data_IF_242007406346
#
_entry.id   IF_242007406346
#
_cell.length_a   1.000
_cell.length_b   1.000
_cell.length_c   1.000
_cell.angle_alpha   90.00
_cell.angle_beta   90.00
_cell.angle_gamma   90.00
#
_symmetry.space_group_name_H-M   'P 1'
#
loop_
_entity.id
_entity.type
_entity.pdbx_description
1 polymer ?
#
# COMPACT_ATOMS: atom_id res chain seq x y z
N UNK A 1 27.10 14.00 13.49
CA UNK A 1 25.76 13.17 14.69
C UNK A 1 24.63 13.72 14.61
N UNK A 2 24.38 15.05 14.62
CA UNK A 2 23.05 15.36 14.36
C UNK A 2 22.40 15.22 13.08
N UNK A 3 23.02 16.13 12.19
CA UNK A 3 22.88 15.26 10.38
C UNK A 3 22.46 14.02 9.95
N UNK A 4 23.15 12.67 10.59
CA UNK A 4 22.88 11.25 10.87
C UNK A 4 21.75 11.03 11.49
N UNK A 5 22.10 11.17 12.86
CA UNK A 5 20.34 11.21 13.20
C UNK A 5 18.90 11.76 12.49
N UNK A 6 18.80 12.81 12.33
CA UNK A 6 17.61 13.36 11.50
C UNK A 6 17.77 13.06 10.13
N UNK A 7 18.35 12.22 9.49
CA UNK A 7 18.40 11.32 8.32
C UNK A 7 17.68 10.10 8.75
N UNK A 8 18.61 9.57 9.89
CA UNK A 8 17.63 8.39 9.81
C UNK A 8 16.21 8.45 10.22
N UNK A 9 16.11 9.42 11.36
CA UNK A 9 14.51 9.94 12.09
C UNK A 9 13.51 10.17 10.57
N UNK A 10 14.19 11.10 9.30
CA UNK A 10 13.29 10.95 8.20
C UNK A 10 12.84 9.53 7.68
N UNK A 11 14.13 8.99 7.65
CA UNK A 11 13.92 7.35 6.96
C UNK A 11 12.83 6.51 7.67
N UNK A 12 13.42 6.27 8.90
CA UNK A 12 12.34 5.77 9.82
C UNK A 12 11.11 6.22 9.99
N UNK A 13 11.26 7.52 10.40
CA UNK A 13 9.59 7.63 9.88
C UNK A 13 9.02 7.40 8.99
N UNK A 14 9.35 7.46 7.41
CA UNK A 14 8.67 6.93 6.00
C UNK A 14 8.44 5.31 6.65
N UNK A 15 9.21 4.76 6.97
CA UNK A 15 9.25 3.14 7.65
C UNK A 15 8.05 3.16 8.21
N UNK A 16 8.19 3.54 9.43
CA UNK A 16 7.47 3.42 10.30
C UNK A 16 5.98 3.43 10.23
N UNK A 17 5.46 4.59 9.26
CA UNK A 17 4.29 4.99 8.63
C UNK A 17 3.90 3.76 7.87
N UNK A 18 4.55 2.72 7.25
CA UNK A 18 4.35 1.89 6.64
C UNK A 18 4.39 0.47 7.39
N UNK A 19 4.55 0.31 8.39
CA UNK A 19 4.93 -0.57 9.25
C UNK A 19 3.48 -1.67 9.39
N UNK A 20 3.63 -2.17 9.13
CA UNK A 20 2.21 -3.37 9.38
C UNK A 20 2.80 -4.71 10.16
N UNK A 21 2.98 -4.93 11.42
CA UNK A 21 3.12 -6.19 12.05
C UNK A 21 4.15 -7.02 10.97
N UNK A 22 5.31 -6.77 11.30
CA UNK A 22 6.94 -7.07 10.78
C UNK A 22 6.84 -6.64 8.84
N UNK A 23 5.87 -6.11 8.15
CA UNK A 23 5.79 -5.86 6.83
C UNK A 23 6.06 -4.35 6.69
N UNK A 24 7.10 -4.01 5.88
CA UNK A 24 6.92 -3.12 4.97
C UNK A 24 5.30 -2.65 3.81
N UNK A 25 4.20 -2.25 4.23
CA UNK A 25 2.85 -1.89 3.31
C UNK A 25 3.39 -1.17 2.24
N UNK A 26 2.41 -1.05 2.23
CA UNK A 26 2.09 -0.15 0.47
C UNK A 26 2.38 -0.37 -0.55
N UNK A 27 2.93 0.54 -1.66
CA UNK A 27 3.11 0.78 -3.05
C UNK A 27 5.05 0.37 -2.54
N UNK A 28 5.94 -0.16 -3.04
CA UNK A 28 6.90 -0.20 -3.02
C UNK A 28 7.62 -0.71 -4.63
N UNK A 29 9.54 -0.49 -4.45
CA UNK A 29 9.93 -0.61 -5.53
C UNK A 29 10.95 -1.37 -4.94
N UNK A 30 10.99 -2.88 -5.30
CA UNK A 30 12.09 -3.63 -4.85
C UNK A 30 11.57 -4.02 -3.19
N UNK A 31 11.48 -5.28 -2.80
CA UNK A 31 11.75 -5.20 -1.59
C UNK A 31 10.28 -6.05 -1.52
N UNK A 32 9.63 -6.80 -1.99
CA UNK A 32 7.85 -7.34 -2.03
C UNK A 32 8.03 -8.03 -1.01
N UNK A 33 7.09 -7.95 0.62
CA UNK A 33 6.68 -8.38 1.26
C UNK A 33 5.82 -9.55 0.96
N UNK A 34 5.73 -10.64 1.52
CA UNK A 34 4.40 -11.38 1.05
C UNK A 34 3.73 -11.64 2.28
N UNK A 35 5.04 -12.03 4.14
CA UNK A 35 4.68 -12.03 4.79
C UNK A 35 5.70 -11.39 5.92
N UNK A 36 5.18 -11.13 7.07
CA UNK A 36 6.28 -10.17 8.07
C UNK A 36 7.72 -11.13 8.28
N UNK A 37 8.58 -9.94 8.49
CA UNK A 37 10.28 -10.56 8.74
C UNK A 37 10.55 -11.43 7.01
N UNK A 38 10.17 -11.36 6.09
CA UNK A 38 10.60 -12.14 5.03
C UNK A 38 11.27 -11.24 3.98
N UNK A 39 11.03 -10.01 3.74
CA UNK A 39 12.53 -9.61 3.19
C UNK A 39 13.16 -9.01 3.64
N UNK A 40 14.18 -8.35 3.35
CA UNK A 40 15.49 -7.77 3.81
C UNK A 40 15.37 -6.31 4.52
N UNK A 41 13.93 -5.62 3.40
CA UNK A 41 13.54 -4.74 4.84
C UNK A 41 12.42 -4.84 5.70
N UNK A 42 11.59 -5.79 5.73
CA UNK A 42 10.73 -6.55 6.54
C UNK A 42 11.60 -6.71 8.08
N UNK A 43 12.75 -7.61 7.53
CA UNK A 43 13.52 -7.60 9.00
C UNK A 43 14.01 -6.59 9.94
N UNK A 44 14.02 -5.65 8.70
CA UNK A 44 14.92 -4.19 9.62
C UNK A 44 13.56 -3.75 10.84
N UNK A 45 12.55 -3.89 10.03
CA UNK A 45 11.24 -3.41 11.01
C UNK A 45 10.76 -4.16 11.97
N UNK A 46 11.36 -5.64 11.77
CA UNK A 46 10.87 -6.45 12.88
C UNK A 46 11.62 -6.36 14.34
N UNK A 47 13.72 -6.12 13.76
CA UNK A 47 14.39 -6.04 14.56
C UNK A 47 13.73 -4.59 15.79
N UNK A 48 13.23 -4.16 14.90
CA UNK A 48 12.79 -2.19 15.66
C UNK A 48 11.88 -2.76 16.97
N UNK A 49 11.03 -3.24 16.44
CA UNK A 49 9.52 -2.94 16.11
C UNK A 49 8.73 -4.47 16.74
N UNK A 50 9.17 -5.58 16.53
CA UNK A 50 8.57 -7.04 16.52
C UNK A 50 7.31 -7.08 15.64
N UNK A 51 6.85 -7.98 15.66
CA UNK A 51 6.00 -8.62 14.77
C UNK A 51 5.10 -9.73 15.49
N UNK A 52 3.81 -10.42 15.77
CA UNK A 52 3.15 -11.33 15.87
C UNK A 52 4.02 -12.53 15.07
N UNK A 53 5.31 -12.86 14.52
CA UNK A 53 5.35 -14.01 13.75
C UNK A 53 5.89 -14.64 14.82
N UNK A 54 5.78 -15.91 14.64
CA UNK A 54 6.89 -16.94 15.61
C UNK A 54 8.35 -16.27 15.08
N UNK A 55 8.89 -15.79 15.42
CA UNK A 55 10.68 -16.06 15.56
C UNK A 55 11.07 -17.12 14.86
N UNK A 56 11.02 -18.43 14.65
CA UNK A 56 11.20 -19.38 14.06
C UNK A 56 11.33 -19.13 12.77
N UNK A 57 9.79 -18.76 12.48
CA UNK A 57 9.40 -18.81 10.87
C UNK A 57 10.39 -17.29 10.57
N UNK A 58 10.93 -16.64 11.03
CA UNK A 58 12.02 -15.66 10.10
C UNK A 58 12.98 -15.72 9.55
N UNK A 59 12.64 -15.47 8.41
CA UNK A 59 13.78 -15.59 7.24
C UNK A 59 14.96 -14.87 7.85
N UNK A 60 16.08 -16.16 8.61
CA UNK A 60 17.21 -15.09 9.19
C UNK A 60 18.24 -14.99 7.88
N UNK A 61 18.09 -15.61 7.10
CA UNK A 61 19.45 -14.99 5.91
C UNK A 61 19.28 -14.00 5.75
N UNK A 62 17.95 -13.34 5.76
CA UNK A 62 17.62 -11.63 5.46
C UNK A 62 18.42 -10.88 6.66
N UNK A 63 18.26 -10.97 8.07
CA UNK A 63 18.67 -10.52 8.83
C UNK A 63 19.60 -9.98 8.63
N UNK A 64 21.14 -10.79 8.12
CA UNK A 64 22.02 -10.24 7.68
C UNK A 64 22.50 -8.66 7.59
N UNK A 65 21.37 -8.54 6.75
CA UNK A 65 21.90 -6.91 5.83
C UNK A 65 21.11 -5.88 7.55
N UNK A 66 20.46 -6.25 8.04
CA UNK A 66 19.88 -5.54 9.55
C UNK A 66 21.12 -5.65 10.55
N UNK A 67 21.96 -6.18 9.92
CA UNK A 67 23.67 -5.82 10.90
C UNK A 67 24.19 -5.00 11.58
N UNK A 68 23.71 -3.63 10.86
CA UNK A 68 23.83 -2.68 11.07
C UNK A 68 23.11 -1.85 12.21
N UNK A 69 21.64 -2.48 11.98
CA UNK A 69 20.70 -2.13 12.70
C UNK A 69 21.09 -2.57 14.67
N UNK A 70 20.96 -3.90 14.52
CA UNK A 70 21.10 -4.25 16.00
C UNK A 70 22.08 -3.47 16.70
N UNK A 71 23.84 -3.58 15.49
CA UNK A 71 24.79 -2.80 16.63
C UNK A 71 25.01 -1.38 16.08
N UNK A 72 24.46 -0.79 15.90
CA UNK A 72 24.15 0.78 15.64
C UNK A 72 23.36 1.03 17.38
N UNK A 73 24.10 2.34 17.55
CA UNK A 73 23.79 2.59 19.24
C UNK A 73 22.31 3.63 18.91
N UNK A 74 22.12 4.34 17.74
CA UNK A 74 20.78 4.51 17.12
C UNK A 74 19.38 3.59 17.19
N UNK A 75 18.15 3.92 18.07
CA UNK A 75 17.32 3.86 17.73
C UNK A 75 16.36 4.03 17.28
N UNK A 76 14.76 3.61 16.83
CA UNK A 76 14.07 4.49 16.55
C UNK A 76 13.70 5.34 18.08
N UNK A 77 13.31 6.95 17.98
CA UNK A 77 12.69 7.08 19.03
C UNK A 77 11.18 6.67 19.33
N UNK A 78 10.99 6.96 20.61
CA UNK A 78 9.47 6.68 21.35
C UNK A 78 8.09 6.98 20.38
N UNK A 79 8.25 8.22 20.06
CA UNK A 79 7.03 8.67 18.79
C UNK A 79 7.03 7.87 17.69
N UNK A 80 8.10 7.55 17.12
CA UNK A 80 8.29 6.91 15.74
C UNK A 80 8.14 5.60 16.24
N UNK A 81 8.05 4.85 17.03
CA UNK A 81 8.06 3.45 17.69
C UNK A 81 6.76 3.52 17.82
N UNK A 82 5.51 4.29 18.05
CA UNK A 82 4.03 4.71 18.67
C UNK A 82 3.47 4.03 17.75
N UNK A 83 4.20 5.39 16.81
CA UNK A 83 3.67 5.40 15.32
C UNK A 83 3.64 3.80 14.18
N UNK A 84 5.13 2.88 14.88
CA UNK A 84 4.71 1.79 13.83
C UNK A 84 4.03 0.81 14.36
N UNK A 85 4.31 0.73 15.85
CA UNK A 85 3.31 -0.65 16.11
C UNK A 85 1.45 -0.08 16.93
N UNK A 86 1.18 1.62 15.85
CA UNK A 86 0.00 2.16 15.98
C UNK A 86 -0.43 2.37 17.17
N UNK A 87 0.15 2.43 18.15
CA UNK A 87 0.18 2.99 19.42
C UNK A 87 -0.24 4.50 19.50
N UNK A 88 -1.34 4.43 18.80
CA UNK A 88 -1.87 6.46 18.30
C UNK A 88 -3.17 6.60 19.30
N UNK A 89 -3.56 8.08 19.41
CA UNK A 89 -4.96 8.30 20.05
C UNK A 89 -6.00 8.07 18.95
N UNK A 90 -6.03 8.01 17.73
CA UNK A 90 -7.24 7.97 16.79
C UNK A 90 -6.27 6.94 15.53
N UNK A 91 -7.45 6.11 15.44
CA UNK A 91 -7.15 4.77 14.39
C UNK A 91 -8.46 4.90 13.67
N UNK A 92 -9.19 4.83 12.13
CA UNK A 92 -7.84 4.88 11.21
C UNK A 92 -7.33 6.41 11.32
N UNK A 93 -6.35 6.50 10.22
CA UNK A 93 -5.79 7.55 9.84
C UNK A 93 -5.48 7.53 8.38
N UNK A 94 -5.32 8.53 7.13
CA UNK A 94 -4.74 7.97 5.91
C UNK A 94 -3.90 9.26 5.70
N UNK A 95 -2.71 8.55 5.26
CA UNK A 95 -1.61 9.91 4.79
C UNK A 95 -1.25 10.13 3.63
N UNK A 96 -0.83 10.91 2.94
CA UNK A 96 -0.64 11.28 1.52
C UNK A 96 1.25 11.65 1.59
N UNK A 97 1.60 11.10 0.86
CA UNK A 97 3.08 11.15 0.74
C UNK A 97 3.21 11.46 -0.52
N UNK A 98 4.55 12.22 -1.37
CA UNK A 98 5.30 12.25 -1.99
C UNK A 98 6.99 11.54 -2.31
N UNK A 99 7.49 11.06 -3.50
CA UNK A 99 8.72 10.17 -3.05
C UNK A 99 9.05 10.79 -4.51
N UNK A 100 10.76 11.10 -4.55
CA UNK A 100 11.59 11.57 -5.67
C UNK A 100 11.66 10.22 -6.56
N UNK A 101 11.75 10.62 -8.25
CA UNK A 101 12.14 9.45 -8.47
C UNK A 101 13.58 8.64 -8.12
N UNK A 102 13.44 7.01 -8.80
CA UNK A 102 14.58 6.43 -8.49
C UNK A 102 15.55 7.24 -9.70
N UNK A 103 16.48 7.84 -9.22
CA UNK A 103 17.13 8.55 -10.23
C UNK A 103 18.78 7.66 -9.89
N UNK A 104 19.24 6.93 -9.29
CA UNK A 104 20.61 6.86 -8.74
C UNK A 104 21.05 5.39 -9.65
N UNK A 105 22.08 5.82 -11.19
CA UNK A 105 22.61 4.64 -11.20
C UNK A 105 21.29 4.76 -13.19
N UNK A 106 20.69 5.19 -13.23
CA UNK A 106 19.42 5.53 -14.54
C UNK A 106 19.93 6.56 -15.38
N UNK A 107 20.76 7.30 -15.28
CA UNK A 107 21.49 8.94 -15.78
C UNK A 107 20.14 9.99 -16.34
N UNK A 108 19.04 9.59 -15.26
CA UNK A 108 18.00 10.61 -15.39
C UNK A 108 18.20 11.59 -14.34
N UNK A 109 17.91 12.67 -14.67
CA UNK A 109 17.72 13.77 -13.21
C UNK A 109 16.78 13.36 -12.17
N UNK A 110 17.30 14.11 -10.72
CA UNK A 110 16.82 13.63 -9.99
C UNK A 110 15.33 14.54 -9.84
N UNK A 111 13.97 14.53 -9.37
CA UNK A 111 13.09 14.98 -9.59
C UNK A 111 12.37 14.59 -8.27
N UNK A 112 12.04 15.37 -7.31
CA UNK A 112 10.85 15.51 -6.50
C UNK A 112 9.53 15.59 -6.59
N UNK A 113 8.51 15.20 -5.88
CA UNK A 113 7.39 14.79 -6.25
C UNK A 113 6.81 13.94 -7.67
N UNK A 114 7.53 12.67 -7.68
CA UNK A 114 7.34 11.76 -8.56
C UNK A 114 6.68 11.30 -8.67
N UNK A 115 6.45 10.57 -7.38
CA UNK A 115 5.79 9.35 -7.04
C UNK A 115 4.67 9.67 -5.82
N UNK A 116 3.45 9.84 -6.35
CA UNK A 116 2.55 9.96 -5.14
C UNK A 116 2.08 8.64 -4.69
N UNK A 117 1.46 8.37 -3.20
CA UNK A 117 1.47 7.38 -2.44
C UNK A 117 -0.10 8.07 -1.47
N UNK A 118 -1.14 7.68 -1.02
CA UNK A 118 -1.61 7.38 -0.48
C UNK A 118 -1.36 5.82 0.38
N UNK A 119 -1.79 6.52 2.32
CA UNK A 119 -1.20 5.18 2.92
C UNK A 119 -2.96 4.93 4.09
N UNK A 120 -3.65 4.24 3.95
CA UNK A 120 -4.28 4.25 5.21
C UNK A 120 -4.11 2.86 6.15
N UNK A 121 -4.26 3.52 7.46
CA UNK A 121 -3.89 2.39 8.65
C UNK A 121 -4.77 2.31 9.61
N UNK A 122 -5.44 1.30 9.74
CA UNK A 122 -6.15 0.67 10.64
C UNK A 122 -5.29 0.30 11.77
N UNK A 123 -6.04 -0.10 13.00
CA UNK A 123 -5.75 -0.81 13.76
C UNK A 123 -5.57 -2.62 13.33
N UNK A 124 -6.04 -2.96 12.84
CA UNK A 124 -5.78 -4.50 12.04
C UNK A 124 -5.38 -4.75 10.93
N UNK A 125 -5.22 -3.45 9.86
CA UNK A 125 -4.86 -3.51 8.42
C UNK A 125 -4.08 -2.23 8.15
N UNK A 126 -3.48 -2.32 6.63
CA UNK A 126 -3.33 -1.05 6.26
C UNK A 126 -3.26 -1.48 4.49
N UNK A 127 -3.73 -0.41 4.03
CA UNK A 127 -4.19 -0.01 2.72
C UNK A 127 -3.21 0.84 2.15
N UNK A 128 -2.16 0.63 1.14
CA UNK A 128 -1.49 1.80 0.54
C UNK A 128 -1.41 1.46 -1.48
N UNK A 129 -1.88 2.50 -1.94
CA UNK A 129 -2.09 3.05 -3.45
C UNK A 129 -0.67 3.78 -3.62
N UNK A 130 -0.14 3.51 -5.01
CA UNK A 130 0.54 4.71 -6.09
C UNK A 130 -0.51 5.19 -6.81
N UNK A 131 -0.65 6.54 -6.63
CA UNK A 131 -1.65 7.08 -7.19
C UNK A 131 -0.90 7.45 -8.75
N UNK A 132 0.48 7.83 -9.03
CA UNK A 132 0.93 8.80 -9.86
C UNK A 132 2.25 7.91 -9.92
N UNK A 133 2.94 8.00 -11.04
CA UNK A 133 4.40 7.42 -10.97
C UNK A 133 5.13 6.15 -11.51
N UNK A 134 6.01 5.63 -12.24
CA UNK A 134 6.04 4.35 -12.89
C UNK A 134 7.37 4.40 -13.33
N UNK A 135 8.45 3.37 -13.05
CA UNK A 135 9.89 3.53 -13.12
C UNK A 135 10.21 2.67 -14.11
N UNK A 136 11.27 2.78 -14.96
CA UNK A 136 11.72 2.25 -16.47
C UNK A 136 11.85 0.67 -16.38
N UNK A 137 11.97 0.24 -14.75
CA UNK A 137 12.35 -1.22 -14.26
C UNK A 137 11.38 -1.96 -14.29
N UNK A 138 10.42 -1.54 -13.77
CA UNK A 138 8.98 -2.03 -14.17
C UNK A 138 8.97 -2.54 -12.60
N UNK A 139 9.72 -2.60 -11.49
CA UNK A 139 9.58 -3.39 -10.56
C UNK A 139 9.04 -2.96 -9.51
N UNK A 140 7.96 -2.38 -9.30
CA UNK A 140 6.76 -1.81 -8.81
C UNK A 140 5.21 -2.71 -8.37
N UNK A 141 5.29 -2.44 -6.74
CA UNK A 141 4.33 -2.98 -6.49
C UNK A 141 3.24 -1.57 -6.34
N UNK A 142 1.80 -1.80 -7.28
CA UNK A 142 1.01 -0.50 -7.11
C UNK A 142 0.96 -0.05 -6.16
N UNK A 143 -0.10 -1.56 -5.36
CA UNK A 143 -1.12 -1.57 -3.74
C UNK A 143 -0.36 -2.63 -3.32
N UNK A 144 -0.99 -2.66 -1.91
CA UNK A 144 -1.03 -3.39 -0.89
C UNK A 144 -1.53 -3.32 0.06
N UNK A 145 -2.23 -4.17 0.13
CA UNK A 145 -3.30 -4.30 1.70
C UNK A 145 -2.61 -5.45 2.59
N UNK A 146 -1.85 -4.78 4.03
CA UNK A 146 -1.08 -5.93 4.67
C UNK A 146 -1.89 -6.04 5.77
N UNK A 147 -2.53 -6.98 6.77
CA UNK A 147 -3.40 -7.76 7.34
C UNK A 147 -2.89 -8.57 8.30
N UNK A 148 -3.46 -8.55 9.35
CA UNK A 148 -2.85 -10.26 10.47
C UNK A 148 -3.66 -11.56 9.93
N UNK A 149 -2.14 -12.34 9.40
CA UNK A 149 -2.73 -13.58 8.82
C UNK A 149 -3.67 -14.41 9.63
N UNK A 150 -4.11 -15.65 9.18
CA UNK A 150 -5.36 -16.47 10.33
C UNK A 150 -5.07 -16.58 11.55
N UNK A 151 -4.02 -16.83 11.97
CA UNK A 151 -3.74 -17.02 13.42
C UNK A 151 -3.14 -16.27 14.36
N UNK A 152 -3.23 -15.76 15.17
CA UNK A 152 -2.23 -14.42 16.00
C UNK A 152 -0.24 -14.91 16.14
N UNK A 153 -0.36 -15.62 15.22
CA UNK A 153 1.01 -16.04 15.43
C UNK A 153 1.92 -16.18 14.36
N UNK A 154 1.62 -15.76 13.46
CA UNK A 154 1.35 -15.77 11.73
C UNK A 154 2.04 -14.21 11.52
N UNK A 155 1.77 -13.14 12.02
CA UNK A 155 2.02 -12.29 11.38
C UNK A 155 1.19 -11.17 10.09
N UNK A 156 1.84 -10.63 9.52
CA UNK A 156 0.91 -9.81 8.52
C UNK A 156 1.29 -10.67 7.25
N UNK A 157 0.09 -10.52 6.72
CA UNK A 157 0.23 -11.13 5.58
C UNK A 157 0.13 -10.77 4.34
N UNK A 158 0.09 -10.45 3.17
CA UNK A 158 -0.16 -8.93 2.20
C UNK A 158 -1.06 -9.67 0.53
N UNK A 159 -2.05 -8.54 0.79
CA UNK A 159 -2.64 -9.13 -0.24
C UNK A 159 -1.98 -8.02 -2.10
N UNK A 160 -1.77 -8.03 -2.67
CA UNK A 160 -1.38 -7.42 -4.10
C UNK A 160 -2.31 -8.03 -5.19
N UNK A 161 -1.73 -7.54 -6.30
CA UNK A 161 -2.36 -7.51 -7.74
C UNK A 161 -1.54 -6.67 -8.66
N UNK A 162 -1.94 -6.93 -10.15
CA UNK A 162 -1.94 -6.27 -11.42
C UNK A 162 -1.95 -7.07 -12.24
N UNK A 163 -1.77 -6.11 -13.22
CA UNK A 163 -1.59 -6.22 -14.60
C UNK A 163 0.29 -7.17 -15.08
N UNK A 164 0.22 -8.24 -15.19
CA UNK A 164 1.69 -9.17 -15.10
C UNK A 164 2.75 -8.28 -16.02
N UNK A 165 3.87 -8.27 -15.70
CA UNK A 165 4.61 -7.75 -16.61
C UNK A 165 5.73 -8.42 -17.08
N UNK A 166 6.23 -9.10 -18.06
CA UNK A 166 7.25 -9.91 -18.71
C UNK A 166 6.93 -11.35 -17.74
N UNK A 167 5.18 -11.34 -17.88
CA UNK A 167 5.26 -12.96 -17.10
C UNK A 167 5.15 -12.68 -15.22
N UNK A 168 5.89 -11.75 -15.12
CA UNK A 168 5.88 -11.24 -13.35
C UNK A 168 4.46 -11.58 -12.86
N UNK A 169 4.33 -12.30 -12.08
CA UNK A 169 3.03 -12.37 -11.42
C UNK A 169 3.12 -11.93 -9.95
N UNK A 170 4.39 -11.15 -9.12
CA UNK A 170 4.40 -10.83 -7.83
C UNK A 170 5.17 -9.97 -7.52
N UNK A 171 6.24 -9.50 -8.23
CA UNK A 171 7.09 -8.73 -8.41
C UNK A 171 7.07 -7.32 -9.51
N UNK A 172 6.86 -6.58 -9.50
CA UNK A 172 6.82 -5.53 -10.67
C UNK A 172 5.71 -5.25 -11.84
N UNK A 173 4.41 -5.32 -10.65
CA UNK A 173 3.16 -5.35 -11.27
C UNK A 173 2.73 -3.97 -11.85
N UNK A 174 1.80 -4.07 -13.12
CA UNK A 174 1.21 -2.45 -12.96
C UNK A 174 1.71 -1.39 -14.03
N UNK A 175 2.22 -1.86 -14.94
CA UNK A 175 2.92 -0.72 -15.83
C UNK A 175 1.79 0.06 -16.38
N UNK A 176 0.66 -0.56 -16.48
CA UNK A 176 -1.05 -0.32 -17.21
C UNK A 176 -1.86 0.12 -16.24
N UNK A 177 -1.50 0.64 -14.84
CA UNK A 177 -2.73 0.76 -14.13
C UNK A 177 -2.15 1.99 -13.84
N UNK A 178 -3.43 2.32 -13.54
CA UNK A 178 -4.15 3.74 -12.77
C UNK A 178 -4.94 2.98 -11.09
N UNK A 179 -4.64 3.99 -10.66
CA UNK A 179 -4.91 3.81 -9.01
C UNK A 179 -5.83 5.01 -8.56
N UNK A 180 -6.59 4.69 -7.78
CA UNK A 180 -7.24 5.87 -7.21
C UNK A 180 -7.79 5.21 -5.54
N UNK A 181 -7.20 5.74 -4.07
CA UNK A 181 -7.67 5.27 -2.85
C UNK A 181 -8.66 6.76 -2.31
N UNK A 182 -9.43 6.17 -1.56
CA UNK A 182 -9.98 6.87 -0.15
C UNK A 182 -10.30 6.05 0.62
N UNK A 183 -9.94 6.68 1.58
CA UNK A 183 -10.11 5.46 3.25
C UNK A 183 -9.61 3.83 2.89
N UNK A 184 -10.30 2.98 3.56
CA UNK A 184 -10.12 1.65 3.00
C UNK A 184 -10.16 0.97 1.38
N UNK A 185 -10.63 1.95 0.74
CA UNK A 185 -11.28 2.19 -0.59
C UNK A 185 -10.53 2.20 -1.89
N UNK A 186 -9.66 0.97 -2.53
CA UNK A 186 -9.02 1.26 -3.88
C UNK A 186 -9.87 1.36 -5.35
N UNK A 187 -9.61 2.33 -6.28
CA UNK A 187 -9.80 1.64 -7.67
C UNK A 187 -8.76 1.19 -8.06
N UNK A 188 -8.74 0.11 -9.06
CA UNK A 188 -7.90 -0.34 -10.06
C UNK A 188 -7.98 0.00 -11.33
N UNK A 189 -7.81 0.78 -12.21
CA UNK A 189 -8.27 0.29 -14.21
C UNK A 189 -6.87 0.29 -14.51
N UNK A 190 -7.25 -0.16 -15.65
CA UNK A 190 -6.37 -0.52 -16.87
C UNK A 190 -6.38 -0.28 -18.23
N UNK A 191 -5.25 -0.02 -18.92
CA UNK A 191 -5.25 0.38 -20.32
C UNK A 191 -3.98 -0.19 -21.06
N UNK A 192 -4.34 -1.90 -21.09
CA UNK A 192 -3.69 -2.48 -21.91
C UNK A 192 -3.48 -2.21 -23.30
N UNK A 193 -2.09 -2.29 -23.83
CA UNK A 193 -1.77 -2.39 -25.37
C UNK A 193 -2.36 -3.73 -25.80
N UNK A 194 -2.66 -3.64 -27.35
CA UNK A 194 -3.31 -4.78 -27.71
C UNK A 194 -1.97 -5.91 -27.99
N UNK A 195 -0.66 -5.30 -28.14
CA UNK A 195 0.33 -5.96 -28.44
C UNK A 195 1.20 -6.63 -27.22
N UNK A 196 0.48 -6.98 -25.59
CA UNK A 196 0.68 -6.96 -25.04
C UNK A 196 0.19 -8.49 -24.94
N UNK A 197 1.15 -9.01 -24.65
CA UNK A 197 0.60 -11.02 -24.23
C UNK A 197 -0.23 -11.05 -23.08
N UNK A 198 -0.56 -10.31 -22.31
CA UNK A 198 -1.27 -10.55 -21.06
C UNK A 198 -2.58 -9.29 -20.73
N UNK A 199 -3.73 -9.54 -21.42
CA UNK A 199 -4.70 -9.08 -21.24
C UNK A 199 -6.01 -9.73 -20.28
N UNK A 200 -4.83 -9.51 -19.15
CA UNK A 200 -5.65 -9.62 -17.96
C UNK A 200 -5.11 -8.80 -16.52
N UNK A 201 -5.95 -8.11 -15.71
CA UNK A 201 -5.69 -7.91 -13.82
C UNK A 201 -5.48 -9.30 -13.17
N UNK A 202 -4.44 -9.49 -11.92
CA UNK A 202 -4.53 -10.18 -11.20
C UNK A 202 -4.62 -9.46 -10.06
N UNK A 203 -6.02 -10.39 -8.66
CA UNK A 203 -5.77 -10.24 -7.95
C UNK A 203 -5.16 -10.78 -6.74
N UNK A 204 -4.09 -11.00 -6.16
CA UNK A 204 -3.24 -12.29 -5.25
C UNK A 204 -4.17 -12.72 -4.40
N UNK A 205 -4.14 -14.17 -3.74
CA UNK A 205 -4.88 -14.45 -2.23
C UNK A 205 -3.44 -14.94 -1.67
N UNK A 206 -3.02 -14.32 -0.81
CA UNK A 206 -1.99 -14.96 0.60
C UNK A 206 -2.44 -16.35 0.85
N UNK A 207 -1.38 -17.44 0.53
CA UNK A 207 -2.24 -18.45 1.40
C UNK A 207 -3.03 -18.46 2.90
N UNK A 208 -2.67 -18.14 3.76
CA UNK A 208 -2.97 -17.80 4.70
C UNK A 208 -4.22 -16.64 4.86
N UNK A 209 -4.61 -16.34 4.22
CA UNK A 209 -6.22 -15.45 3.80
C UNK A 209 -7.29 -16.90 3.78
N UNK A 210 -8.34 -16.47 4.40
CA UNK A 210 -9.63 -17.16 3.75
C UNK A 210 -10.15 -17.64 2.34
N UNK A 211 -10.20 -18.98 2.11
CA UNK A 211 -10.51 -19.16 0.52
C UNK A 211 -11.53 -17.77 -0.04
N UNK A 212 -11.27 -17.30 -1.26
CA UNK A 212 -12.57 -17.02 -1.68
C UNK A 212 -13.94 -17.28 -1.48
N UNK A 213 -14.97 -16.22 -1.85
CA UNK A 213 -16.58 -17.25 -1.61
C UNK A 213 -16.96 -15.74 -2.48
N UNK A 214 -17.26 -16.12 -3.46
CA UNK A 214 -18.72 -15.14 -4.43
C UNK A 214 -19.86 -14.97 -4.15
N UNK A 215 -20.24 -13.60 -3.93
CA UNK A 215 -21.59 -13.23 -3.53
C UNK A 215 -22.07 -11.90 -4.59
N UNK A 216 -22.94 -12.34 -5.91
CA UNK A 216 -23.63 -11.55 -6.57
C UNK A 216 -22.18 -11.53 -7.40
N UNK A 217 -21.54 -10.31 -7.19
CA UNK A 217 -20.42 -9.59 -7.99
C UNK A 217 -19.36 -9.77 -6.99
N UNK A 218 -19.44 -9.30 -6.25
CA UNK A 218 -18.29 -9.75 -4.92
C UNK A 218 -17.86 -10.87 -4.95
N UNK A 219 -16.33 -10.98 -4.62
CA UNK A 219 -15.52 -11.50 -4.18
C UNK A 219 -15.27 -11.37 -2.44
N UNK A 220 -15.23 -12.14 -1.98
CA UNK A 220 -15.15 -11.98 -0.83
C UNK A 220 -14.36 -13.14 0.21
N UNK A 221 -13.01 -12.54 1.37
CA UNK A 221 -12.80 -13.20 1.79
C UNK A 221 -12.21 -12.55 3.02
N UNK A 222 -11.27 -13.18 4.31
CA UNK A 222 -10.60 -12.65 5.33
C UNK A 222 -9.23 -13.07 5.44
N UNK A 223 -8.82 -11.92 5.75
CA UNK A 223 -7.30 -12.04 6.71
C UNK A 223 -7.99 -11.80 8.59
N UNK A 224 -8.15 -12.66 9.35
CA UNK A 224 -7.74 -12.70 10.23
C UNK A 224 -9.22 -11.89 10.83
N UNK A 225 -9.20 -10.17 11.33
CA UNK A 225 -10.14 -9.47 11.95
C UNK A 225 -10.60 -8.96 10.79
N UNK A 226 -9.68 -8.97 9.17
CA UNK A 226 -9.85 -7.69 8.47
C UNK A 226 -10.71 -8.76 7.22
N UNK A 227 -11.84 -7.91 6.84
CA UNK A 227 -12.84 -8.03 5.60
C UNK A 227 -12.28 -7.95 4.79
N UNK A 228 -12.01 -8.24 3.45
CA UNK A 228 -11.80 -8.03 1.82
C UNK A 228 -12.83 -8.99 0.56
N UNK A 229 -13.44 -7.80 0.27
CA UNK A 229 -14.47 -7.21 -0.79
C UNK A 229 -13.47 -7.07 -2.17
N UNK A 230 -13.82 -7.90 -3.11
CA UNK A 230 -13.37 -7.43 -4.13
C UNK A 230 -14.33 -7.50 -5.71
N UNK A 231 -14.64 -6.69 -5.93
CA UNK A 231 -15.56 -6.07 -7.23
C UNK A 231 -14.94 -6.12 -8.73
N UNK A 232 -14.55 -7.13 -9.49
CA UNK A 232 -14.19 -7.24 -10.60
C UNK A 232 -14.55 -6.16 -11.45
N UNK A 233 -14.02 -5.86 -12.19
CA UNK A 233 -14.50 -4.75 -13.30
C UNK A 233 -13.68 -4.79 -14.70
N UNK A 234 -15.05 -4.87 -15.69
CA UNK A 234 -14.92 -5.08 -17.20
C UNK A 234 -15.28 -6.77 -17.38
N UNK A 235 -14.98 -7.49 -16.92
CA UNK A 235 -15.25 -8.72 -16.71
C UNK A 235 -15.20 -9.31 -15.54
N UNK A 236 -16.53 -10.50 -15.77
CA UNK A 236 -15.93 -11.62 -14.27
C UNK A 236 -14.84 -12.10 -14.12
N UNK A 237 -14.32 -12.12 -13.04
CA UNK A 237 -13.02 -12.90 -12.47
C UNK A 237 -13.45 -14.33 -12.45
N UNK A 238 -12.29 -14.84 -12.71
CA UNK A 238 -11.83 -16.64 -12.73
C UNK A 238 -11.17 -16.41 -11.56
N UNK A 239 -11.83 -17.19 -10.70
CA UNK A 239 -10.66 -17.75 -9.48
C UNK A 239 -9.67 -19.26 -10.08
N UNK A 240 -8.23 -18.57 -9.78
CA UNK A 240 -7.36 -19.65 -10.49
C UNK A 240 -6.05 -19.96 -9.82
N UNK A 241 -5.04 -19.98 -10.41
CA UNK A 241 -3.42 -19.85 -10.02
C UNK A 241 -2.25 -18.53 -11.14
N UNK A 242 -1.87 -17.98 -10.46
CA UNK A 242 -1.16 -17.18 -11.31
C UNK A 242 -0.08 -18.04 -12.23
N UNK A 243 0.19 -17.76 -13.25
CA UNK A 243 1.07 -18.24 -14.06
C UNK A 243 2.16 -17.75 -13.56
N UNK A 244 3.32 -18.63 -14.27
CA UNK A 244 4.59 -18.26 -13.42
C UNK A 244 5.56 -18.47 -14.74
N UNK A 245 6.26 -17.32 -14.90
CA UNK A 245 7.46 -17.77 -15.77
C UNK A 245 8.38 -18.39 -15.53
N UNK A 246 8.90 -18.91 -16.61
CA UNK A 246 9.80 -20.42 -17.17
C UNK A 246 11.42 -20.33 -15.63
N UNK A 247 11.49 -18.65 -15.60
CA UNK A 247 12.97 -18.29 -14.53
C UNK A 247 12.02 -18.33 -13.01
N UNK A 248 10.75 -18.75 -13.25
CA UNK A 248 10.39 -18.19 -11.70
C UNK A 248 9.75 -19.75 -11.31
N UNK A 249 9.42 -20.61 -12.35
CA UNK A 249 9.72 -22.21 -11.91
C UNK A 249 10.82 -22.57 -12.04
N UNK A 250 11.74 -22.18 -12.82
CA UNK A 250 13.74 -22.57 -12.39
C UNK A 250 13.80 -22.20 -10.99
N UNK A 251 13.22 -21.13 -10.40
CA UNK A 251 13.91 -20.66 -9.11
C UNK A 251 13.36 -21.72 -7.62
N UNK A 252 12.01 -22.61 -8.42
CA UNK A 252 10.96 -23.15 -7.51
C UNK A 252 10.29 -22.13 -6.59
N UNK A 253 9.71 -21.23 -7.60
CA UNK A 253 8.40 -20.66 -7.07
C UNK A 253 7.15 -21.42 -7.75
N UNK A 254 5.97 -21.35 -6.68
CA UNK A 254 4.62 -22.02 -6.86
C UNK A 254 3.75 -21.16 -7.68
N UNK A 255 3.19 -21.15 -8.22
CA UNK A 255 1.49 -20.44 -8.61
C UNK A 255 1.13 -20.76 -7.59
N UNK A 256 0.45 -19.19 -6.89
CA UNK A 256 -0.42 -18.45 -6.21
C UNK A 256 -1.75 -18.25 -6.27
N UNK A 257 -2.85 -18.74 -5.49
CA UNK A 257 -4.27 -18.85 -5.86
C UNK A 257 -4.09 -16.98 -6.20
N UNK A 258 -5.14 -16.35 -7.57
CA UNK A 258 -5.21 -15.25 -7.77
C UNK A 258 -6.62 -15.30 -8.13
N UNK A 259 -7.62 -14.17 -8.03
CA UNK A 259 -8.62 -13.43 -9.02
C UNK A 259 -7.94 -13.57 -10.01
N UNK A 260 -8.72 -13.44 -11.37
CA UNK A 260 -7.87 -13.30 -12.60
C UNK A 260 -9.02 -12.75 -13.23
N UNK A 261 -8.86 -11.45 -13.51
CA UNK A 261 -9.95 -10.15 -14.17
C UNK A 261 -9.46 -10.22 -15.73
N UNK A 262 -10.56 -10.69 -16.68
CA UNK A 262 -9.62 -11.18 -17.98
C UNK A 262 -10.31 -9.80 -19.00
N UNK A 263 -9.45 -9.02 -19.93
CA UNK A 263 -10.00 -8.05 -20.52
C UNK A 263 -8.79 -6.71 -20.34
N UNK A 264 -8.55 -5.97 -21.98
CA UNK A 264 -7.90 -4.92 -21.79
C UNK A 264 -8.18 -4.16 -20.74
N UNK A 265 -9.21 -3.85 -21.16
CA UNK A 265 -9.58 -2.20 -19.96
C UNK A 265 -10.69 -2.68 -19.01
N UNK A 266 -10.10 -3.80 -17.70
CA UNK A 266 -10.31 -4.19 -16.83
C UNK A 266 -9.73 -3.63 -15.39
N UNK A 267 -10.23 -4.04 -14.40
CA UNK A 267 -9.76 -3.57 -13.06
C UNK A 267 -10.66 -4.08 -11.99
N UNK A 268 -10.38 -3.52 -10.61
CA UNK A 268 -11.41 -3.75 -9.57
C UNK A 268 -11.23 -2.50 -8.43
N UNK A 269 -12.73 -2.92 -8.06
CA UNK A 269 -13.13 -2.02 -6.51
C UNK A 269 -12.57 -2.94 -5.84
N UNK A 270 -11.37 -2.70 -4.37
CA UNK A 270 -11.31 -3.34 -3.35
C UNK A 270 -11.61 -2.29 -2.13
N UNK A 271 -12.40 -3.06 -1.38
CA UNK A 271 -13.48 -2.56 0.39
C UNK A 271 -12.44 -3.51 0.91
N UNK A 272 -12.33 -2.59 1.66
CA UNK A 272 -11.62 -3.06 2.95
C UNK A 272 -12.18 -2.75 4.38
N UNK A 273 -12.56 -3.73 5.55
CA UNK A 273 -13.11 -3.51 7.05
C UNK A 273 -12.73 -4.19 7.89
N UNK A 274 -12.35 -3.82 8.88
CA UNK A 274 -11.93 -4.92 10.05
C UNK A 274 -13.52 -5.11 10.48
N UNK A 275 -13.60 -6.60 11.41
CA UNK A 275 -14.54 -6.66 12.01
C UNK A 275 -15.10 -6.17 13.67
N UNK A 276 -14.40 -4.95 13.75
CA UNK A 276 -14.30 -3.47 14.92
C UNK A 276 -15.56 -2.84 14.01
N UNK A 277 -15.40 -3.00 12.64
CA UNK A 277 -16.25 -1.77 11.80
C UNK A 277 -17.59 -2.75 11.50
N UNK A 278 -17.39 -3.68 11.00
CA UNK A 278 -18.12 -4.95 10.27
C UNK A 278 -18.12 -5.87 11.27
N UNK A 279 -19.05 -6.42 12.36
CA UNK A 279 -18.58 -7.62 12.93
C UNK A 279 -18.88 -8.56 12.29
N UNK A 280 -19.64 -9.11 11.39
CA UNK A 280 -19.81 -10.39 10.29
C UNK A 280 -19.76 -10.01 9.10
N UNK A 281 -19.88 -11.23 8.66
CA UNK A 281 -20.10 -11.21 7.20
C UNK A 281 -21.41 -10.89 6.42
N UNK A 282 -21.99 -10.75 7.15
CA UNK A 282 -23.45 -10.31 6.31
C UNK A 282 -23.66 -8.74 6.46
N UNK A 283 -22.84 -8.03 7.74
CA UNK A 283 -22.71 -6.37 7.78
C UNK A 283 -22.01 -6.24 6.77
N UNK A 284 -20.84 -6.70 6.52
CA UNK A 284 -19.78 -6.69 5.62
C UNK A 284 -20.42 -6.42 4.17
N UNK A 285 -21.45 -7.35 3.91
CA UNK A 285 -21.71 -8.36 2.69
C UNK A 285 -23.02 -6.80 2.50
N UNK A 286 -23.53 -6.41 3.39
CA UNK A 286 -24.55 -5.17 3.87
C UNK A 286 -24.07 -4.19 2.98
N UNK A 287 -23.06 -3.39 3.60
CA UNK A 287 -21.95 -2.19 3.45
C UNK A 287 -21.50 -2.52 1.96
N UNK A 288 -20.92 -3.42 1.51
CA UNK A 288 -20.74 -3.85 0.04
C UNK A 288 -21.46 -2.68 -0.86
N UNK A 289 -22.59 -3.39 -0.52
CA UNK A 289 -23.90 -3.22 -1.40
C UNK A 289 -24.26 -1.94 -1.43
N UNK A 290 -24.78 -1.28 -0.36
CA UNK A 290 -24.51 -0.03 -0.06
C UNK A 290 -23.73 0.94 -0.76
N UNK A 291 -22.45 0.18 -1.16
CA UNK A 291 -21.37 0.98 -2.12
C UNK A 291 -21.83 1.73 -3.44
N UNK A 292 -23.01 0.94 -3.70
CA UNK A 292 -23.55 1.38 -4.95
C UNK A 292 -22.41 1.47 -6.29
N UNK A 293 -21.58 0.43 -6.90
CA UNK A 293 -20.70 0.56 -7.69
C UNK A 293 -21.34 0.87 -8.48
N UNK A 294 -20.88 1.98 -9.43
CA UNK A 294 -21.33 2.09 -11.24
C UNK A 294 -19.81 2.02 -11.57
N UNK A 295 -20.04 1.09 -12.56
CA UNK A 295 -18.83 0.99 -13.96
C UNK A 295 -19.15 1.62 -15.36
N UNK A 296 -18.40 2.23 -15.91
CA UNK A 296 -18.94 2.22 -17.48
C UNK A 296 -18.21 2.91 -18.37
N UNK A 297 -18.20 3.05 -19.56
CA UNK A 297 -17.00 3.67 -20.70
C UNK A 297 -17.69 4.42 -20.73
N UNK A 298 -16.73 5.61 -20.96
CA UNK A 298 -17.06 7.05 -21.50
C UNK A 298 -17.41 7.13 -22.96
N UNK A 299 -17.41 7.75 -23.71
CA UNK A 299 -17.78 8.17 -25.50
C UNK A 299 -16.03 7.75 -26.18
N UNK A 300 -15.08 8.07 -25.24
CA UNK A 300 -13.79 7.78 -25.81
C UNK A 300 -12.97 7.17 -25.27
N UNK A 301 -14.35 5.42 -24.50
CA UNK A 301 -13.59 4.54 -24.04
C UNK A 301 -13.08 4.41 -22.84
N UNK A 302 -12.41 5.61 -22.32
CA UNK A 302 -12.06 5.46 -20.87
C UNK A 302 -13.24 5.01 -19.80
N UNK A 303 -12.46 4.08 -19.05
CA UNK A 303 -13.26 3.27 -18.13
C UNK A 303 -13.86 4.45 -16.97
N UNK A 304 -14.49 4.65 -15.89
CA UNK A 304 -15.44 5.10 -14.99
C UNK A 304 -15.84 4.75 -14.24
N UNK A 305 -15.56 4.87 -12.59
CA UNK A 305 -15.89 3.97 -11.66
C UNK A 305 -16.70 5.88 -10.91
N UNK A 306 -17.70 5.31 -10.37
CA UNK A 306 -18.43 5.68 -9.01
C UNK A 306 -19.18 5.13 -7.97
N UNK A 307 -18.58 5.35 -6.74
CA UNK A 307 -19.28 4.64 -5.70
C UNK A 307 -19.24 5.45 -4.38
N UNK A 308 -19.83 5.17 -3.62
CA UNK A 308 -19.67 5.36 -2.09
C UNK A 308 -18.69 4.44 -1.29
N UNK A 309 -17.68 5.30 -0.77
CA UNK A 309 -16.45 3.98 -0.02
C UNK A 309 -17.99 3.42 1.54
N UNK A 310 -17.02 2.47 2.03
CA UNK A 310 -17.54 1.89 3.15
C UNK A 310 -17.32 3.10 4.11
N UNK A 311 -16.72 4.10 4.35
CA UNK A 311 -17.12 5.44 5.11
C UNK A 311 -18.28 6.30 4.63
N UNK A 312 -18.73 6.01 3.59
CA UNK A 312 -19.96 6.41 2.90
C UNK A 312 -19.51 7.72 2.31
N UNK A 313 -18.33 8.01 1.97
CA UNK A 313 -17.23 9.20 1.47
C UNK A 313 -17.77 8.99 -0.38
N UNK A 314 -18.41 9.97 -1.31
CA UNK A 314 -18.07 9.54 -2.73
C UNK A 314 -16.44 9.76 -3.35
N UNK A 315 -16.18 8.65 -3.95
CA UNK A 315 -15.25 8.36 -5.32
C UNK A 315 -15.76 8.27 -6.61
N UNK A 316 -15.16 8.83 -7.23
CA UNK A 316 -15.14 8.89 -8.66
C UNK A 316 -14.04 9.03 -9.03
N UNK A 317 -13.83 7.67 -10.07
CA UNK A 317 -12.20 7.83 -10.55
C UNK A 317 -12.08 7.32 -11.95
N UNK A 318 -11.68 8.15 -12.98
CA UNK A 318 -11.65 8.32 -14.33
C UNK A 318 -10.45 8.14 -14.65
N UNK A 319 -10.89 6.79 -15.92
CA UNK A 319 -9.35 6.51 -16.41
C UNK A 319 -8.80 7.85 -17.56
N UNK A 320 -7.38 7.97 -17.58
CA UNK A 320 -7.01 9.11 -18.32
C UNK A 320 -6.16 8.19 -19.38
N UNK A 321 -6.54 8.05 -20.59
CA UNK A 321 -5.67 7.51 -21.83
C UNK A 321 -4.50 8.58 -21.97
N UNK A 322 -3.58 7.66 -21.93
CA UNK A 322 -2.25 7.86 -22.04
C UNK A 322 -1.76 8.55 -20.95
N UNK A 323 -2.07 8.79 -19.79
CA UNK A 323 -1.64 9.01 -18.57
C UNK A 323 -1.47 7.83 -17.60
N UNK A 324 -0.54 8.01 -16.70
CA UNK A 324 -0.17 7.07 -15.37
C UNK A 324 -1.28 6.88 -14.04
N UNK A 325 -2.28 7.64 -14.19
CA UNK A 325 -2.87 8.17 -12.69
C UNK A 325 -4.08 8.29 -13.15
N UNK A 326 -5.40 8.21 -12.04
CA UNK A 326 -7.12 8.43 -12.77
C UNK A 326 -7.32 9.41 -12.24
N UNK A 327 -7.68 10.15 -12.83
CA UNK A 327 -8.85 11.61 -12.43
C UNK A 327 -9.23 11.09 -11.67
N UNK A 328 -9.60 11.59 -10.35
CA UNK A 328 -10.31 11.29 -8.90
C UNK A 328 -10.82 12.22 -8.30
N UNK A 329 -12.31 12.49 -8.23
CA UNK A 329 -13.09 13.20 -6.88
C UNK A 329 -13.44 12.56 -5.68
N UNK A 330 -12.68 12.97 -4.78
CA UNK A 330 -13.01 12.48 -3.35
C UNK A 330 -14.15 13.70 -3.01
N UNK A 331 -15.50 13.25 -2.09
CA UNK A 331 -16.11 14.22 -1.82
C UNK A 331 -16.54 15.56 -2.47
N UNK A 332 -16.57 15.45 -3.69
CA UNK A 332 -16.63 16.14 -4.42
C UNK A 332 -15.27 17.20 -5.03
N UNK A 333 -14.61 16.84 -4.45
CA UNK A 333 -13.08 17.57 -4.74
C UNK A 333 -11.90 16.83 -5.56
N UNK A 334 -11.34 17.44 -6.57
CA UNK A 334 -10.78 16.94 -7.64
C UNK A 334 -9.35 16.78 -6.52
N UNK A 335 -8.69 15.79 -6.89
CA UNK A 335 -7.20 15.07 -6.49
C UNK A 335 -6.57 15.86 -7.27
N UNK A 336 -5.45 16.61 -6.91
CA UNK A 336 -4.48 16.95 -7.57
C UNK A 336 -3.16 16.64 -6.96
N UNK A 337 -2.47 16.15 -8.20
CA UNK A 337 -1.05 16.30 -7.88
C UNK A 337 0.64 17.39 -7.67
N UNK A 338 -0.40 18.53 -7.52
CA UNK A 338 0.80 19.79 -7.96
C UNK A 338 1.55 19.98 -6.65
N UNK A 339 0.54 19.74 -5.30
CA UNK A 339 1.51 19.86 -4.12
C UNK A 339 0.96 18.93 -3.13
N UNK A 340 1.71 17.61 -3.78
CA UNK A 340 1.37 16.22 -2.75
C UNK A 340 2.62 16.65 -2.00
N UNK A 341 2.48 16.29 -0.49
CA UNK A 341 3.62 16.39 0.48
C UNK A 341 4.12 15.40 0.49
N UNK A 342 5.15 15.25 1.00
CA UNK A 342 6.64 14.61 1.00
C UNK A 342 6.16 13.65 1.86
N UNK A 343 6.18 14.50 3.24
CA UNK A 343 4.78 13.51 4.25
C UNK A 343 4.08 14.39 4.09
N UNK A 344 2.22 13.81 4.43
CA UNK A 344 1.27 14.91 4.70
C UNK A 344 0.50 13.47 5.57
N UNK A 345 0.37 13.62 7.02
CA UNK A 345 -0.71 12.80 8.01
C UNK A 345 -0.18 13.23 9.48
N UNK A 346 -1.50 13.08 10.27
CA UNK A 346 -1.87 13.46 11.48
C UNK A 346 -0.64 13.27 12.76
N UNK A 347 -0.04 12.53 12.30
CA UNK A 347 0.80 12.11 13.08
C UNK A 347 2.62 12.09 12.65
N UNK A 348 2.84 12.42 11.18
CA UNK A 348 3.71 12.41 11.28
C UNK A 348 4.07 13.28 9.27
N UNK A 349 4.10 14.32 9.43
CA UNK A 349 4.63 15.67 8.63
C UNK A 349 5.89 15.81 7.86
N UNK A 350 5.94 16.59 6.96
CA UNK A 350 6.93 17.43 6.08
C UNK A 350 6.70 18.62 5.46
N UNK A 351 7.00 19.55 6.58
CA UNK A 351 6.23 21.03 5.55
C UNK A 351 7.33 22.12 5.49
N UNK A 352 7.55 22.80 4.53
CA UNK A 352 8.66 23.80 4.69
C UNK A 352 10.08 23.71 5.30
N UNK A 353 10.44 22.38 4.62
CA UNK A 353 11.77 21.93 5.63
C UNK A 353 11.83 21.54 7.33
N UNK A 354 10.63 21.43 7.84
CA UNK A 354 10.50 20.67 9.30
C UNK A 354 9.48 19.66 9.25
N UNK A 355 10.24 18.90 9.63
CA UNK A 355 9.60 17.74 9.64
C UNK A 355 9.37 17.26 11.50
N UNK A 356 7.37 17.03 10.76
CA UNK A 356 6.84 16.86 12.88
C UNK A 356 6.73 15.57 12.65
N UNK A 357 6.85 14.97 14.45
CA UNK A 357 6.36 13.68 14.53
C UNK A 357 5.59 13.49 16.03
N UNK A 358 4.18 13.21 15.99
CA UNK A 358 3.41 13.21 17.34
C UNK A 358 2.96 11.53 17.56
N UNK A 359 3.08 11.31 18.69
CA UNK A 359 2.15 10.27 18.75
C UNK A 359 0.46 10.20 19.75
N UNK A 360 0.33 11.31 19.90
CA UNK A 360 -0.71 11.26 20.75
C UNK A 360 -0.43 11.91 22.42
N UNK A 361 0.49 12.03 22.75
CA UNK A 361 1.02 12.41 23.73
C UNK A 361 2.56 13.34 23.77
N UNK A 362 3.31 12.80 23.53
CA UNK A 362 4.66 13.63 23.06
C UNK A 362 4.54 14.02 21.74
N UNK A 363 5.53 14.63 20.82
CA UNK A 363 5.88 14.87 19.80
C UNK A 363 6.89 15.91 19.75
N UNK A 364 7.95 15.46 18.49
CA UNK A 364 9.12 16.73 18.44
C UNK A 364 9.38 17.13 17.02
N UNK A 365 10.01 17.94 16.75
CA UNK A 365 10.35 18.39 15.38
C UNK A 365 12.11 18.45 14.94
N UNK A 366 12.17 18.54 13.43
CA UNK A 366 13.31 18.83 13.19
C UNK A 366 13.49 19.67 12.19
N UNK A 367 13.64 20.81 12.26
CA UNK A 367 14.07 22.04 11.35
C UNK A 367 15.35 21.80 10.50
N UNK A 368 15.13 21.59 9.24
CA UNK A 368 16.31 21.32 8.32
C UNK A 368 16.43 22.55 7.78
N UNK A 369 15.72 24.01 7.81
CA UNK A 369 15.68 25.42 7.22
C UNK A 369 17.61 25.75 7.20
N UNK A 370 18.31 26.12 8.02
CA UNK A 370 19.40 26.11 8.72
C UNK A 370 20.21 25.15 8.01
N UNK A 371 21.97 25.58 8.21
CA UNK A 371 23.26 24.98 7.86
C UNK A 371 22.97 23.25 9.18
N UNK A 372 22.36 22.98 9.90
CA UNK A 372 22.26 21.86 10.59
C UNK A 372 20.87 22.00 11.27
N UNK A 373 20.51 20.21 11.46
CA UNK A 373 18.88 20.23 11.55
C UNK A 373 19.13 20.46 13.05
N UNK A 374 17.96 21.14 13.42
CA UNK A 374 17.60 21.57 14.93
C UNK A 374 16.74 20.56 15.46
N UNK A 375 16.81 20.32 16.29
CA UNK A 375 15.65 19.38 17.54
C UNK A 375 14.84 20.22 18.54
N UNK A 376 13.05 20.21 18.44
CA UNK A 376 12.92 20.79 19.63
C UNK A 376 10.89 20.27 19.80
N UNK A 377 10.95 19.75 21.06
CA UNK A 377 9.64 19.51 21.65
C UNK A 377 8.34 20.07 20.61
N UNK A 378 7.83 19.51 20.50
CA UNK A 378 6.41 19.68 19.39
C UNK A 378 5.29 19.35 19.82
N UNK A 379 4.01 20.23 19.42
CA UNK A 379 2.77 19.16 19.56
C UNK A 379 1.81 20.06 18.45
N UNK A 380 0.67 19.73 18.29
CA UNK A 380 -0.23 19.88 17.17
C UNK A 380 -1.02 21.44 18.14
N UNK A 381 -1.29 21.98 17.42
CA UNK A 381 -2.18 23.48 18.53
C UNK A 381 -3.71 22.99 18.20
N UNK A 382 -4.33 22.81 19.55
CA UNK A 382 -5.40 22.36 19.57
C UNK A 382 -6.69 23.55 18.44
N UNK A 383 -6.72 23.26 17.13
CA UNK A 383 -8.20 23.36 16.57
C UNK A 383 -9.15 23.71 16.85
#
# INVERSE_FOLDING_TARGET
RLIAQAALDYFVGAYALKYTDGVLSGPSQRGFSRNSAQAITDTLGWIWWGSTINPEQVNMHNARYSSHTWTSRWRPNAVLSNIATRNLPSLPVEWRNSKSNYWFGQRIEPRGNHFHESFYVHAQYSLGSLWAGWDRHGQTVRWQLSAQGSSSTEGAITFTGGHPINGRTWDGLGRYEQTAQADSTLVLLTDIPDDDPHHHVLFHIPPKASWPEQHGNWWIMRANRTWVGVLPLGSPAQLGFSELSERDRNRGHHPTPALIIPGQRSGFVLQVSSMDEHEDRDAFLTALHESQVNYNHQGDGAQKVSLKTLKGRPLVATQQLGERHLAALIDGETVSFENWPVFGGPYFNLKEGILQAWDGERGYQVDFTGDLPVYSDWSPSAE
#
